data_IF_901752270974
#
_entry.id   IF_901752270974
#
_cell.length_a   1.000
_cell.length_b   1.000
_cell.length_c   1.000
_cell.angle_alpha   90.00
_cell.angle_beta   90.00
_cell.angle_gamma   90.00
#
_symmetry.space_group_name_H-M   'P 1'
#
loop_
_entity.id
_entity.type
_entity.pdbx_description
1 polymer ?
#
# COMPACT_ATOMS: atom_id res chain seq x y z
N UNK A 1 -1.46 -12.43 11.24
CA UNK A 1 -2.18 -10.90 11.32
C UNK A 1 -1.16 -10.36 11.60
N UNK A 2 -0.48 -9.10 11.27
CA UNK A 2 0.25 -8.02 11.52
C UNK A 2 -0.91 -7.11 12.66
N UNK A 3 -1.80 -7.10 12.22
CA UNK A 3 -2.88 -5.80 13.20
C UNK A 3 -2.44 -6.06 14.69
N UNK A 4 -3.07 -7.67 15.14
CA UNK A 4 -2.71 -8.19 16.81
C UNK A 4 -1.28 -7.12 17.41
N UNK A 5 -0.65 -7.53 16.64
CA UNK A 5 0.95 -7.44 17.81
C UNK A 5 1.00 -5.52 17.29
N UNK A 6 0.31 -5.14 16.26
CA UNK A 6 0.62 -3.71 15.66
C UNK A 6 -0.15 -2.82 16.94
N UNK A 7 -1.33 -3.24 17.00
CA UNK A 7 -2.41 -2.72 18.12
C UNK A 7 -1.60 -2.65 19.84
N UNK A 8 -0.80 -3.78 20.00
CA UNK A 8 -0.03 -4.36 21.60
C UNK A 8 0.46 -3.12 21.12
N UNK A 9 1.70 -3.08 19.89
CA UNK A 9 2.51 -2.15 20.26
C UNK A 9 2.50 -0.27 20.04
N UNK A 10 1.38 -0.36 19.44
CA UNK A 10 0.52 1.18 19.63
C UNK A 10 0.49 1.45 21.29
N UNK A 11 -0.55 0.50 22.06
CA UNK A 11 -0.58 0.80 23.04
C UNK A 11 0.49 1.09 23.79
N UNK A 12 1.36 0.21 24.25
CA UNK A 12 3.07 -0.14 24.73
C UNK A 12 3.33 1.57 24.80
N UNK A 13 3.41 1.84 23.62
CA UNK A 13 4.20 3.48 22.62
C UNK A 13 3.58 4.50 23.64
N UNK A 14 2.02 4.62 23.80
CA UNK A 14 1.22 5.77 24.35
C UNK A 14 1.72 5.55 25.74
N UNK A 15 1.41 4.24 25.94
CA UNK A 15 2.09 4.12 27.75
C UNK A 15 3.75 4.73 28.05
N UNK A 16 4.35 4.87 27.19
CA UNK A 16 5.99 5.24 27.52
C UNK A 16 5.96 6.54 27.09
N UNK A 17 5.02 7.28 26.63
CA UNK A 17 4.61 8.62 25.88
C UNK A 17 5.82 9.07 24.84
N UNK A 18 5.82 7.89 24.07
CA UNK A 18 6.77 8.00 23.10
C UNK A 18 5.90 8.41 21.61
N UNK A 19 5.68 9.85 21.57
CA UNK A 19 4.74 10.28 21.09
C UNK A 19 4.83 10.15 19.17
N UNK A 20 6.62 10.03 18.45
CA UNK A 20 7.09 10.09 17.61
C UNK A 20 6.44 8.78 16.95
N UNK A 21 6.66 7.57 17.94
CA UNK A 21 6.11 6.32 17.25
C UNK A 21 4.75 6.19 17.34
N UNK A 22 3.96 7.00 18.26
CA UNK A 22 2.88 6.59 18.19
C UNK A 22 2.34 6.85 16.57
N UNK A 23 2.44 8.05 15.89
CA UNK A 23 2.24 8.79 15.04
C UNK A 23 2.62 7.95 13.67
N UNK A 24 3.81 7.17 13.57
CA UNK A 24 3.97 6.39 12.94
C UNK A 24 3.48 4.81 12.83
N UNK A 25 3.11 4.51 13.85
CA UNK A 25 2.02 2.85 14.17
C UNK A 25 0.86 4.00 13.49
N UNK A 26 0.12 4.89 14.49
CA UNK A 26 -0.98 5.04 13.58
C UNK A 26 -1.50 5.55 12.26
N UNK A 27 -0.28 5.66 11.66
CA UNK A 27 -0.14 5.94 10.29
C UNK A 27 -0.43 4.75 9.59
N UNK A 28 0.20 3.57 10.12
CA UNK A 28 0.08 2.04 9.38
C UNK A 28 -1.06 1.48 9.89
N UNK A 29 -1.51 1.77 11.06
CA UNK A 29 -2.67 1.14 11.42
C UNK A 29 -4.26 1.74 10.67
N UNK A 30 -4.13 3.14 10.52
CA UNK A 30 -5.08 3.74 9.49
C UNK A 30 -4.59 3.25 8.44
N UNK A 31 -3.74 2.97 7.50
CA UNK A 31 -4.02 2.30 6.13
C UNK A 31 -4.07 1.10 5.81
N UNK A 32 -4.09 0.14 6.90
CA UNK A 32 -4.60 -0.79 7.41
C UNK A 32 -5.99 -1.30 7.28
N UNK A 33 -6.34 -0.31 8.67
CA UNK A 33 -8.00 -0.54 8.79
C UNK A 33 -8.86 0.25 7.27
N UNK A 34 -8.24 1.00 6.75
CA UNK A 34 -9.19 1.38 5.59
C UNK A 34 -8.87 0.38 4.39
N UNK A 35 -7.73 -0.35 4.46
CA UNK A 35 -7.27 -1.64 3.15
C UNK A 35 -8.53 -2.38 3.59
N UNK A 36 -8.90 -3.03 4.65
CA UNK A 36 -10.00 -3.73 5.58
C UNK A 36 -11.38 -3.20 4.28
N UNK A 37 -11.35 -1.97 5.40
CA UNK A 37 -12.81 -1.28 4.70
C UNK A 37 -13.21 -1.14 2.96
N UNK A 38 -12.09 -1.08 2.57
CA UNK A 38 -11.76 -0.85 1.20
C UNK A 38 -12.42 -2.55 0.55
N UNK A 39 -11.85 -3.39 1.08
CA UNK A 39 -11.70 -4.95 0.49
C UNK A 39 -13.45 -5.24 1.20
N UNK A 40 -13.89 -5.21 2.16
CA UNK A 40 -14.91 -5.83 2.92
C UNK A 40 -16.32 -4.94 1.90
N UNK A 41 -15.85 -3.66 1.80
CA UNK A 41 -17.28 -3.02 0.56
C UNK A 41 -17.00 -3.27 -0.75
N UNK A 42 -15.38 -3.95 -1.27
CA UNK A 42 -15.58 -4.50 -2.57
C UNK A 42 -16.38 -5.74 -2.76
N UNK A 43 -16.95 -6.41 -1.90
CA UNK A 43 -17.18 -8.21 -1.68
C UNK A 43 -18.56 -7.49 -1.61
N UNK A 44 -19.07 -6.94 -0.33
CA UNK A 44 -19.87 -6.62 -0.63
C UNK A 44 -21.20 -5.59 -1.59
N UNK A 45 -20.31 -5.36 -2.24
CA UNK A 45 -20.32 -4.52 -3.49
C UNK A 45 -20.23 -4.69 -5.07
N UNK A 46 -19.92 -5.92 -4.92
CA UNK A 46 -19.02 -6.75 -6.21
C UNK A 46 -20.23 -6.84 -7.33
N UNK A 47 -21.67 -6.74 -7.13
CA UNK A 47 -22.21 -6.57 -8.01
C UNK A 47 -22.56 -5.36 -8.99
N UNK A 48 -22.41 -4.68 -7.67
CA UNK A 48 -22.10 -3.33 -8.50
C UNK A 48 -20.70 -2.56 -9.51
N UNK A 49 -20.23 -2.67 -8.93
CA UNK A 49 -18.34 -3.06 -8.93
C UNK A 49 -18.64 -3.70 -10.94
N UNK A 50 -18.60 -4.68 -10.47
CA UNK A 50 -19.13 -5.49 -12.14
C UNK A 50 -20.13 -5.09 -12.97
N UNK A 51 -21.28 -4.55 -12.47
CA UNK A 51 -22.33 -4.10 -13.23
C UNK A 51 -21.56 -2.55 -13.98
N UNK A 52 -20.94 -1.84 -13.37
CA UNK A 52 -20.33 -0.39 -13.59
C UNK A 52 -19.55 -1.09 -14.54
N UNK A 53 -18.06 -2.06 -14.70
CA UNK A 53 -17.16 -2.16 -15.58
C UNK A 53 -18.29 -2.83 -16.96
N UNK A 54 -18.90 -4.09 -16.81
CA UNK A 54 -19.15 -4.32 -17.54
C UNK A 54 -20.69 -3.25 -18.82
N UNK A 55 -20.92 -1.96 -17.75
CA UNK A 55 -21.53 -0.97 -18.91
C UNK A 55 -20.68 -0.22 -19.30
N UNK A 56 -19.37 0.07 -18.86
CA UNK A 56 -18.71 0.39 -19.51
C UNK A 56 -17.73 -0.02 -20.83
N UNK A 57 -17.63 -1.23 -20.98
CA UNK A 57 -17.18 -2.32 -21.46
C UNK A 57 -18.42 -1.78 -22.93
N UNK A 58 -19.61 -1.59 -22.58
CA UNK A 58 -20.72 -1.96 -23.90
C UNK A 58 -20.72 -1.00 -24.05
N UNK A 59 -20.23 0.23 -23.25
CA UNK A 59 -20.26 1.53 -23.66
C UNK A 59 -19.61 1.81 -25.13
N UNK A 60 -18.18 1.29 -24.55
CA UNK A 60 -17.02 0.97 -25.88
C UNK A 60 -17.44 0.29 -27.03
N UNK A 61 -17.80 -0.68 -26.71
CA UNK A 61 -18.63 -1.90 -28.03
C UNK A 61 -19.16 -1.19 -28.79
N UNK A 62 -20.42 -0.32 -28.48
CA UNK A 62 -21.43 0.57 -29.19
C UNK A 62 -21.04 2.07 -29.65
N UNK A 63 -19.51 2.59 -29.34
CA UNK A 63 -19.09 3.52 -29.95
C UNK A 63 -18.75 3.36 -32.03
N UNK A 64 -20.13 4.13 -32.15
CA UNK A 64 -19.65 4.01 -33.88
C UNK A 64 -19.49 5.47 -34.51
N UNK A 65 -19.74 6.44 -33.51
CA UNK A 65 -18.97 7.76 -34.26
C UNK A 65 -17.69 8.04 -33.98
N UNK A 66 -16.98 8.54 -35.24
CA UNK A 66 -15.73 8.76 -35.60
C UNK A 66 -15.12 10.03 -34.24
N UNK A 67 -15.73 11.10 -34.19
CA UNK A 67 -15.54 12.11 -33.16
C UNK A 67 -15.36 11.37 -32.00
N UNK A 68 -16.30 11.12 -31.24
CA UNK A 68 -16.65 10.39 -30.00
C UNK A 68 -15.81 9.35 -29.71
N UNK A 69 -15.30 8.23 -30.63
CA UNK A 69 -14.22 7.55 -30.96
C UNK A 69 -13.18 7.95 -30.35
N UNK A 70 -12.39 9.50 -31.10
CA UNK A 70 -11.51 10.18 -30.71
C UNK A 70 -11.43 10.51 -29.55
N UNK A 71 -12.68 11.03 -28.76
CA UNK A 71 -12.37 11.66 -27.37
C UNK A 71 -12.29 10.65 -26.34
N UNK A 72 -13.31 9.76 -26.59
CA UNK A 72 -12.80 8.49 -25.68
C UNK A 72 -11.64 7.85 -25.52
N UNK A 73 -10.96 7.41 -26.74
CA UNK A 73 -9.31 7.11 -27.00
C UNK A 73 -8.64 8.28 -26.16
N UNK A 74 -8.82 9.34 -26.10
CA UNK A 74 -7.83 10.29 -25.69
C UNK A 74 -7.85 10.26 -24.26
N UNK A 75 -8.97 10.03 -23.57
CA UNK A 75 -9.56 10.27 -21.75
C UNK A 75 -9.12 8.32 -21.86
N UNK A 76 -9.40 7.31 -22.64
CA UNK A 76 -8.32 6.24 -22.00
C UNK A 76 -6.85 6.24 -22.21
N UNK A 77 -6.49 6.88 -23.12
CA UNK A 77 -4.86 7.53 -23.12
C UNK A 77 -4.24 8.09 -21.84
N UNK A 78 -5.23 8.93 -21.63
CA UNK A 78 -4.51 10.03 -20.21
C UNK A 78 -4.63 8.78 -19.03
N UNK A 79 -5.79 8.00 -19.11
CA UNK A 79 -6.05 7.22 -17.52
C UNK A 79 -4.90 6.21 -17.74
N UNK A 80 -4.45 5.82 -18.52
CA UNK A 80 -3.44 4.42 -19.19
C UNK A 80 -2.14 5.44 -18.36
N UNK A 81 -1.78 6.82 -18.65
CA UNK A 81 -0.80 7.39 -18.24
C UNK A 81 -0.77 7.75 -17.16
N UNK A 82 -2.01 8.09 -16.24
CA UNK A 82 -2.15 8.08 -14.55
C UNK A 82 -1.88 6.96 -14.15
N UNK A 83 -2.58 5.78 -14.62
CA UNK A 83 -2.31 4.49 -14.01
C UNK A 83 -0.85 3.87 -14.04
N UNK A 84 0.10 4.02 -14.74
CA UNK A 84 1.06 3.97 -15.13
C UNK A 84 1.82 4.59 -14.44
N UNK A 85 1.88 6.08 -14.20
CA UNK A 85 2.63 7.03 -14.02
C UNK A 85 2.22 6.70 -11.90
N UNK A 86 1.59 6.18 -11.27
CA UNK A 86 0.46 5.65 -10.32
C UNK A 86 1.66 4.82 -9.33
N UNK A 87 1.10 3.55 -10.58
CA UNK A 87 1.92 2.51 -10.50
C UNK A 87 3.44 2.56 -9.92
N UNK A 88 4.23 3.29 -10.77
CA UNK A 88 5.59 3.71 -10.42
C UNK A 88 5.78 4.31 -9.50
N UNK A 89 5.24 5.34 -9.24
CA UNK A 89 5.55 6.35 -8.26
C UNK A 89 5.33 5.06 -6.50
N UNK A 90 4.11 4.50 -6.60
CA UNK A 90 3.30 4.29 -5.19
C UNK A 90 4.53 2.57 -4.87
N UNK A 91 5.03 2.08 -6.52
CA UNK A 91 5.61 0.64 -6.02
C UNK A 91 7.12 1.35 -6.24
N UNK A 92 7.73 2.50 -6.30
CA UNK A 92 8.68 2.68 -6.16
C UNK A 92 8.93 3.44 -4.67
N UNK A 93 7.95 4.46 -3.88
CA UNK A 93 8.25 4.59 -2.84
C UNK A 93 7.90 3.76 -1.82
N UNK A 94 7.25 2.34 -1.97
CA UNK A 94 7.18 0.96 -1.30
C UNK A 94 8.08 0.20 -1.16
N UNK A 95 9.13 0.25 -2.38
CA UNK A 95 10.78 -0.46 -2.37
C UNK A 95 11.38 0.64 -1.84
N UNK A 96 11.58 1.66 -2.02
CA UNK A 96 12.43 2.22 -1.46
C UNK A 96 12.09 2.32 0.27
N UNK A 97 10.72 2.29 0.76
CA UNK A 97 10.44 2.05 2.01
C UNK A 97 11.44 0.47 2.89
N UNK A 98 10.66 -0.37 2.20
CA UNK A 98 11.12 -2.11 2.31
C UNK A 98 12.65 -2.01 2.54
N UNK A 99 13.48 -0.89 1.82
CA UNK A 99 14.85 -0.89 1.73
C UNK A 99 15.66 -0.51 2.83
N UNK A 100 14.66 0.42 3.72
CA UNK A 100 15.28 1.33 5.00
C UNK A 100 16.05 0.48 6.20
N UNK A 101 15.33 -0.32 6.53
CA UNK A 101 15.69 -1.28 7.68
C UNK A 101 17.24 -2.36 7.22
N UNK A 102 17.66 -2.22 6.31
CA UNK A 102 19.25 -2.54 5.88
C UNK A 102 19.97 -1.52 6.10
N UNK A 103 20.00 -0.73 5.99
CA UNK A 103 20.76 0.73 5.76
C UNK A 103 21.92 0.67 6.76
N UNK A 104 21.37 -0.03 8.17
CA UNK A 104 22.02 0.18 9.50
C UNK A 104 23.07 -1.13 8.96
N UNK A 105 23.05 -2.54 8.30
CA UNK A 105 23.84 -3.55 7.71
C UNK A 105 24.75 -2.79 6.64
N UNK A 106 24.25 -2.43 5.73
CA UNK A 106 25.03 -1.67 4.61
C UNK A 106 25.91 -0.81 5.59
N UNK A 107 25.82 0.43 6.71
CA UNK A 107 26.52 0.90 7.36
C UNK A 107 27.21 0.16 7.90
N UNK A 108 27.30 -0.88 8.38
CA UNK A 108 28.24 -1.45 9.31
C UNK A 108 29.34 -1.60 8.35
N UNK A 109 29.33 -2.49 6.99
CA UNK A 109 30.26 -3.19 6.24
C UNK A 109 31.23 -1.52 5.51
N UNK A 110 30.25 -0.31 5.43
CA UNK A 110 30.96 0.75 4.74
C UNK A 110 31.59 1.76 5.93
N UNK A 111 31.21 1.81 6.85
CA UNK A 111 31.93 2.70 7.92
C UNK A 111 31.07 1.88 9.45
N UNK A 112 31.96 1.04 9.55
CA UNK A 112 31.94 0.39 10.98
C UNK A 112 31.93 1.23 12.30
N UNK A 113 31.15 0.98 13.16
CA UNK A 113 31.42 1.37 14.42
C UNK A 113 31.56 0.61 15.94
N UNK A 114 32.43 1.04 16.83
CA UNK A 114 32.34 0.05 17.95
C UNK A 114 31.54 -0.22 18.88
N UNK A 115 30.42 0.18 17.94
CA UNK A 115 28.72 -0.42 18.80
C UNK A 115 28.00 -0.73 18.04
N UNK A 116 27.05 -1.73 18.15
CA UNK A 116 26.15 -2.41 17.11
C UNK A 116 25.42 -0.96 17.11
N UNK A 117 24.62 -0.85 15.99
CA UNK A 117 23.77 0.39 14.95
C UNK A 117 22.08 -0.73 15.34
N UNK A 118 21.18 0.55 16.46
CA UNK A 118 19.72 0.01 16.30
C UNK A 118 19.84 -0.76 14.77
N UNK A 119 19.20 -2.21 15.03
CA UNK A 119 17.81 -2.72 14.43
C UNK A 119 16.85 -2.43 14.38
N UNK A 120 15.94 -1.40 13.19
CA UNK A 120 14.39 -1.58 13.67
C UNK A 120 13.88 -2.54 12.20
N UNK A 121 12.73 -2.66 12.26
CA UNK A 121 12.15 -3.99 11.51
C UNK A 121 11.05 -2.91 10.65
N UNK A 122 10.53 -3.29 9.61
CA UNK A 122 10.10 -2.55 8.10
C UNK A 122 8.66 -1.69 9.28
N UNK A 123 7.86 -2.50 9.69
CA UNK A 123 6.74 -2.35 10.78
C UNK A 123 7.45 -2.78 12.19
N UNK A 124 6.96 -1.42 13.07
CA UNK A 124 7.58 -2.01 14.59
C UNK A 124 6.21 -2.86 15.31
N UNK A 125 7.04 -4.14 15.57
CA UNK A 125 5.39 -4.52 16.28
C UNK A 125 5.57 -5.77 17.13
N UNK A 126 4.66 -5.60 18.05
CA UNK A 126 5.29 -6.06 19.66
C UNK A 126 5.16 -7.80 19.35
N UNK A 127 5.40 -8.83 18.55
CA UNK A 127 6.18 -10.06 19.02
C UNK A 127 6.24 -10.80 19.67
N UNK A 128 6.69 -10.17 21.29
CA UNK A 128 7.16 -10.92 22.03
C UNK A 128 8.33 -11.75 21.77
N UNK A 129 9.25 -11.60 20.64
CA UNK A 129 10.31 -12.25 20.55
C UNK A 129 11.53 -11.51 20.03
N UNK A 130 12.63 -11.79 20.66
CA UNK A 130 14.12 -11.58 20.34
C UNK A 130 13.88 -11.04 18.81
N UNK A 131 13.36 -9.35 18.79
CA UNK A 131 13.71 -8.89 17.43
C UNK A 131 14.99 -8.70 16.51
N UNK A 132 16.01 -9.15 17.33
CA UNK A 132 17.08 -8.94 16.36
C UNK A 132 17.65 -10.46 15.80
N UNK A 133 17.45 -11.63 16.91
CA UNK A 133 17.47 -12.66 16.53
C UNK A 133 16.26 -13.75 15.62
N UNK A 134 15.08 -12.92 15.21
CA UNK A 134 14.22 -13.61 14.54
C UNK A 134 13.73 -11.81 13.56
N UNK A 135 15.15 -11.20 13.09
CA UNK A 135 14.73 -10.38 11.98
C UNK A 135 14.42 -10.77 10.82
N UNK A 136 14.85 -11.81 9.94
CA UNK A 136 14.11 -11.88 9.03
C UNK A 136 13.27 -12.61 8.94
N UNK A 137 12.60 -13.54 10.12
CA UNK A 137 11.10 -13.78 9.53
C UNK A 137 9.86 -13.05 9.91
N UNK A 138 10.45 -12.25 11.09
CA UNK A 138 9.23 -10.88 11.28
C UNK A 138 9.65 -9.75 10.28
N UNK A 139 10.44 -9.80 9.52
CA UNK A 139 10.89 -8.43 7.90
C UNK A 139 10.02 -9.25 7.39
N UNK A 140 10.15 -10.71 6.86
CA UNK A 140 9.54 -10.96 5.69
C UNK A 140 7.62 -11.09 5.76
N UNK A 141 7.50 -11.13 6.83
CA UNK A 141 6.27 -11.15 7.72
C UNK A 141 5.20 -10.24 7.10
N UNK A 142 6.44 -8.75 7.58
CA UNK A 142 5.97 -7.41 7.71
C UNK A 142 5.97 -6.88 6.36
N UNK A 143 6.07 -7.20 5.37
CA UNK A 143 6.62 -7.07 3.99
C UNK A 143 5.34 -7.60 3.21
N UNK A 144 5.05 -9.00 3.25
CA UNK A 144 3.81 -9.65 3.04
C UNK A 144 2.60 -8.81 3.55
N UNK A 145 2.82 -8.53 4.77
CA UNK A 145 1.47 -7.75 5.16
C UNK A 145 1.16 -6.38 4.61
N UNK A 146 2.12 -5.58 4.75
CA UNK A 146 2.44 -4.26 3.87
C UNK A 146 1.58 -4.13 2.24
N UNK A 147 2.79 -5.15 2.12
CA UNK A 147 2.49 -5.51 0.18
C UNK A 147 0.42 -5.93 0.17
N UNK A 148 0.02 -6.75 1.21
CA UNK A 148 -1.30 -6.64 0.57
C UNK A 148 -2.56 -5.14 0.68
N UNK A 149 -1.81 -4.50 1.76
CA UNK A 149 -1.91 -2.88 1.99
C UNK A 149 -2.11 -2.42 1.13
N UNK A 150 -0.83 -2.20 0.40
CA UNK A 150 -0.46 -0.92 -0.48
C UNK A 150 -1.13 -1.68 -2.34
N UNK A 151 -1.51 -2.70 -2.48
CA UNK A 151 -2.15 -3.33 -3.62
C UNK A 151 -3.28 -3.01 -3.71
N UNK A 152 -4.07 -3.28 -2.26
CA UNK A 152 -5.27 -2.94 -1.85
C UNK A 152 -5.71 -1.74 -2.51
N UNK A 153 -4.88 -0.76 -2.05
CA UNK A 153 -4.54 0.85 -2.16
C UNK A 153 -5.18 0.87 -3.93
N UNK A 154 -4.13 0.68 -4.04
CA UNK A 154 -3.32 1.21 -5.56
C UNK A 154 -4.63 0.37 -6.60
N UNK A 155 -5.27 -1.39 -6.30
CA UNK A 155 -6.17 -1.68 -7.03
C UNK A 155 -7.62 -0.95 -7.42
N UNK A 156 -7.67 -0.19 -6.26
CA UNK A 156 -8.74 1.00 -5.79
C UNK A 156 -9.16 2.15 -6.53
N UNK A 157 -7.58 2.54 -6.61
CA UNK A 157 -7.16 4.06 -6.96
C UNK A 157 -7.34 3.45 -8.50
N UNK A 158 -6.80 2.53 -9.26
CA UNK A 158 -7.16 2.41 -10.22
C UNK A 158 -8.32 2.26 -10.75
N UNK A 159 -9.47 1.20 -10.38
CA UNK A 159 -10.91 1.75 -10.46
C UNK A 159 -11.27 2.89 -10.96
N UNK A 160 -10.80 3.96 -9.28
CA UNK A 160 -11.11 4.92 -9.45
C UNK A 160 -11.30 5.93 -10.81
N UNK A 161 -9.90 6.03 -11.11
CA UNK A 161 -9.19 7.00 -12.00
C UNK A 161 -10.07 5.81 -13.58
N UNK A 162 -10.07 4.76 -13.98
CA UNK A 162 -10.86 4.05 -14.73
C UNK A 162 -12.33 4.56 -15.11
N UNK A 163 -13.07 4.54 -13.60
CA UNK A 163 -14.42 4.98 -14.04
C UNK A 163 -14.27 6.77 -14.57
N UNK A 164 -13.72 7.74 -13.51
CA UNK A 164 -13.25 9.01 -13.77
C UNK A 164 -13.03 9.14 -15.26
N UNK A 165 -11.88 8.77 -15.56
CA UNK A 165 -11.76 8.66 -17.41
C UNK A 165 -12.86 8.45 -18.13
N UNK A 166 -12.97 7.31 -18.24
CA UNK A 166 -14.52 7.20 -18.87
C UNK A 166 -15.77 7.90 -19.04
N UNK A 167 -16.02 8.68 -17.70
CA UNK A 167 -17.05 9.06 -17.84
C UNK A 167 -17.24 10.79 -18.14
N UNK A 168 -15.76 11.01 -18.64
CA UNK A 168 -15.34 12.44 -19.15
C UNK A 168 -15.57 12.38 -20.56
#
# INVERSE_FOLDING_TARGET
TVVIPEVIFFKEMIGERNWNKVVDCLTALIATYGAFVIIANSIFQFHKIRQTVEQMQSNWDNLDDSNELAIYTDYAKTGKLLILTYLILATGTFSFFCSIPFLPFLLDIVIPLNESRPVNNLLQVQYYLDTRKYFVPIYLHGVQAAISVVYTIITFDFYFIMIVQHAC
#
